data_IF_039955443536
#
_entry.id   IF_039955443536
#
_cell.length_a   1.000
_cell.length_b   1.000
_cell.length_c   1.000
_cell.angle_alpha   90.00
_cell.angle_beta   90.00
_cell.angle_gamma   90.00
#
_symmetry.space_group_name_H-M   'P 1'
#
loop_
_entity.id
_entity.type
_entity.pdbx_description
1 polymer ?
#
# COMPACT_ATOMS: atom_id res chain seq x y z
N UNK A 1 5.16 11.78 35.94
CA UNK A 1 4.44 11.08 34.74
C UNK A 1 5.22 9.92 34.16
N UNK A 2 4.66 8.79 34.38
CA UNK A 2 5.40 8.11 33.47
C UNK A 2 5.34 7.98 31.70
N UNK A 3 5.53 7.79 31.04
CA UNK A 3 6.20 8.26 29.39
C UNK A 3 4.89 6.80 28.99
N UNK A 4 3.92 6.78 28.44
CA UNK A 4 3.13 6.09 27.85
C UNK A 4 4.02 5.05 27.25
N UNK A 5 4.26 3.12 27.36
CA UNK A 5 4.81 2.81 26.56
C UNK A 5 5.32 2.85 25.40
N UNK A 6 4.10 3.50 24.51
CA UNK A 6 4.66 3.61 22.65
C UNK A 6 5.91 4.62 22.67
N UNK A 7 5.57 5.74 23.59
CA UNK A 7 6.53 6.66 23.49
C UNK A 7 7.66 6.38 23.40
N UNK A 8 8.02 5.84 24.46
CA UNK A 8 9.69 4.92 24.86
C UNK A 8 10.11 4.44 23.60
N UNK A 9 9.15 3.66 23.40
CA UNK A 9 9.76 3.03 21.59
C UNK A 9 10.33 3.74 20.66
N UNK A 10 9.35 4.54 20.57
CA UNK A 10 9.21 5.58 19.27
C UNK A 10 10.66 6.36 19.84
N UNK A 11 10.57 7.07 20.72
CA UNK A 11 11.93 8.04 21.20
C UNK A 11 13.58 7.07 21.11
N UNK A 12 13.41 5.59 21.11
CA UNK A 12 14.33 5.05 21.22
C UNK A 12 14.32 4.35 19.67
N UNK A 13 13.55 4.40 19.00
CA UNK A 13 13.56 4.29 17.16
C UNK A 13 14.10 5.52 16.56
N UNK A 14 13.57 6.46 17.28
CA UNK A 14 14.84 7.86 16.67
C UNK A 14 16.03 7.86 16.60
N UNK A 15 16.50 6.83 18.00
CA UNK A 15 18.03 7.08 17.93
C UNK A 15 18.48 5.81 17.88
N UNK A 16 17.99 5.01 17.08
CA UNK A 16 18.49 3.50 16.49
C UNK A 16 19.23 3.65 15.04
N UNK A 17 20.03 3.42 14.93
CA UNK A 17 21.32 3.46 14.00
C UNK A 17 20.86 3.56 12.97
N UNK A 18 19.53 2.02 12.37
CA UNK A 18 19.07 2.18 11.38
C UNK A 18 17.51 1.41 11.64
N UNK A 19 16.14 1.90 10.83
CA UNK A 19 15.16 1.67 10.99
C UNK A 19 14.85 0.38 10.12
N UNK A 20 13.90 -0.44 9.98
CA UNK A 20 13.91 -1.02 8.72
C UNK A 20 12.92 -0.86 8.05
N UNK A 21 12.50 -0.87 6.47
CA UNK A 21 11.55 -0.18 5.79
C UNK A 21 10.80 -0.49 6.26
N UNK A 22 9.97 0.80 6.24
CA UNK A 22 8.35 0.45 6.78
C UNK A 22 7.47 0.97 5.25
N UNK A 23 6.30 0.19 5.29
CA UNK A 23 5.54 0.49 4.21
C UNK A 23 4.15 0.09 5.36
N UNK A 24 2.68 0.60 4.71
CA UNK A 24 1.56 0.36 5.13
C UNK A 24 0.27 0.53 4.65
N UNK A 25 -0.68 0.20 5.09
CA UNK A 25 -1.70 0.11 4.69
C UNK A 25 -2.92 0.90 5.13
N UNK A 26 -3.52 1.84 5.13
CA UNK A 26 -4.47 2.56 5.92
C UNK A 26 -6.52 1.56 5.18
N UNK A 27 -6.86 1.07 6.67
CA UNK A 27 -8.19 0.54 6.41
C UNK A 27 -9.44 1.58 7.02
N UNK A 28 -10.70 1.02 6.91
CA UNK A 28 -11.80 1.77 7.69
C UNK A 28 -11.69 2.06 8.89
N UNK A 29 -10.95 0.98 9.53
CA UNK A 29 -11.07 0.65 11.21
C UNK A 29 -9.59 0.86 11.58
N UNK A 30 -8.91 1.15 11.05
CA UNK A 30 -7.07 1.55 11.48
C UNK A 30 -6.39 1.33 10.51
N UNK A 31 -4.73 1.40 11.14
CA UNK A 31 -3.93 1.33 9.92
C UNK A 31 -2.85 0.19 10.17
N UNK A 32 -2.14 -0.42 9.27
CA UNK A 32 -1.55 -1.56 9.24
C UNK A 32 -0.11 -1.00 8.46
N UNK A 33 1.00 -1.21 9.18
CA UNK A 33 2.57 -1.02 9.65
C UNK A 33 2.60 -2.06 9.54
N UNK A 34 3.93 -2.80 8.14
CA UNK A 34 4.65 -3.74 7.68
C UNK A 34 5.89 -3.18 7.73
N UNK A 35 6.89 -4.20 8.37
CA UNK A 35 8.23 -4.36 7.69
C UNK A 35 9.05 -5.51 6.82
N UNK A 36 9.96 -5.63 6.93
CA UNK A 36 10.31 -7.19 6.44
C UNK A 36 10.01 -8.32 6.73
N UNK A 37 9.62 -8.71 8.05
CA UNK A 37 9.69 -9.55 8.71
C UNK A 37 8.38 -9.70 10.09
N UNK A 38 7.72 -8.24 10.40
CA UNK A 38 6.77 -7.99 10.92
C UNK A 38 5.67 -7.14 10.41
N UNK A 39 4.66 -7.25 10.82
CA UNK A 39 3.32 -6.46 10.75
C UNK A 39 2.46 -6.38 11.79
N UNK A 40 2.43 -5.36 12.16
CA UNK A 40 0.85 -5.07 13.17
C UNK A 40 -0.21 -3.86 12.51
N UNK A 41 -1.42 -4.33 13.37
CA UNK A 41 -2.33 -3.30 12.92
C UNK A 41 -2.79 -2.62 14.15
N UNK A 42 -3.22 -1.27 14.04
CA UNK A 42 -3.55 -0.55 15.39
C UNK A 42 -5.02 -0.05 14.70
N UNK A 43 -6.01 -0.84 15.11
CA UNK A 43 -6.79 -0.46 15.32
C UNK A 43 -7.90 1.02 15.98
N UNK A 44 -8.53 1.63 15.13
CA UNK A 44 -9.43 3.50 15.93
C UNK A 44 -9.87 3.18 17.21
N UNK A 45 -10.49 1.67 17.82
CA UNK A 45 -10.69 1.35 18.84
C UNK A 45 -10.13 0.93 19.86
N UNK A 46 -8.54 1.30 19.67
CA UNK A 46 -7.29 0.46 20.51
C UNK A 46 -6.86 -0.63 20.51
N UNK A 47 -7.62 -1.59 19.90
CA UNK A 47 -7.20 -3.36 19.58
C UNK A 47 -6.05 -2.62 18.49
N UNK A 48 -4.23 -3.57 19.28
CA UNK A 48 -3.94 -3.71 18.06
C UNK A 48 -3.18 -5.32 17.90
N UNK A 49 -2.90 -5.57 16.89
CA UNK A 49 -2.83 -7.32 16.19
C UNK A 49 -1.53 -7.23 15.55
N UNK A 50 -0.71 -8.47 15.80
CA UNK A 50 0.71 -7.66 15.28
C UNK A 50 1.24 -9.71 14.91
N UNK A 51 1.85 -9.92 13.88
CA UNK A 51 2.05 -11.05 13.08
C UNK A 51 3.18 -10.80 12.47
N UNK A 52 3.84 -11.99 11.76
CA UNK A 52 4.88 -12.51 11.24
C UNK A 52 4.75 -12.08 9.88
N UNK A 53 5.97 -11.42 8.91
CA UNK A 53 5.31 -11.00 7.68
C UNK A 53 5.83 -12.58 6.60
N UNK A 54 4.60 -12.69 5.77
CA UNK A 54 4.77 -13.92 4.50
C UNK A 54 6.12 -13.78 3.79
N UNK A 55 6.81 -14.62 3.55
CA UNK A 55 8.29 -14.17 3.10
C UNK A 55 7.80 -15.70 1.85
N UNK A 56 8.19 -15.28 0.35
CA UNK A 56 8.02 -16.11 -0.30
C UNK A 56 9.39 -16.76 -0.66
N UNK A 57 9.50 -17.73 -1.48
CA UNK A 57 10.64 -18.55 -1.48
C UNK A 57 12.10 -17.62 -1.69
N UNK A 58 12.76 -18.17 -1.63
CA UNK A 58 14.01 -17.45 -2.04
C UNK A 58 14.50 -17.35 -3.61
N UNK A 59 14.14 -18.71 -4.38
CA UNK A 59 14.23 -18.74 -5.80
C UNK A 59 13.52 -17.56 -6.81
N UNK A 60 12.20 -17.33 -6.25
CA UNK A 60 11.25 -16.41 -6.62
C UNK A 60 11.81 -15.09 -6.41
N UNK A 61 12.73 -14.57 -5.64
CA UNK A 61 12.81 -13.09 -5.68
C UNK A 61 13.73 -12.45 -6.76
N UNK A 62 14.87 -13.74 -7.45
CA UNK A 62 15.74 -13.20 -8.66
C UNK A 62 15.31 -13.24 -9.77
N UNK A 63 14.32 -13.67 -10.25
CA UNK A 63 13.44 -13.50 -11.65
C UNK A 63 12.84 -12.09 -11.55
N UNK A 64 13.61 -11.23 -12.70
CA UNK A 64 13.11 -10.22 -13.25
C UNK A 64 11.53 -10.37 -13.75
N UNK A 65 10.42 -9.23 -13.28
CA UNK A 65 8.64 -9.40 -13.69
C UNK A 65 8.40 -10.37 -12.59
N UNK A 66 9.15 -11.38 -12.27
CA UNK A 66 8.20 -12.46 -11.49
C UNK A 66 8.64 -11.56 -10.11
N UNK A 67 9.52 -10.94 -9.59
CA UNK A 67 9.70 -10.72 -8.20
C UNK A 67 9.06 -9.41 -7.69
N UNK A 68 8.51 -8.90 -8.79
CA UNK A 68 7.29 -7.69 -8.70
C UNK A 68 6.18 -8.17 -8.08
N UNK A 69 5.79 -9.19 -9.07
CA UNK A 69 4.28 -9.49 -8.56
C UNK A 69 4.33 -10.57 -7.47
N UNK A 70 5.18 -11.30 -6.94
CA UNK A 70 5.65 -11.85 -5.72
C UNK A 70 5.41 -11.02 -4.80
N UNK A 71 6.35 -9.85 -4.44
CA UNK A 71 5.98 -8.58 -3.75
C UNK A 71 4.79 -8.24 -3.57
N UNK A 72 3.92 -7.77 -5.02
CA UNK A 72 2.38 -7.27 -4.61
C UNK A 72 1.36 -8.31 -3.56
N UNK A 73 1.58 -9.64 -4.70
CA UNK A 73 1.39 -10.75 -3.54
C UNK A 73 1.67 -10.74 -2.14
N UNK A 74 2.92 -10.78 -1.87
CA UNK A 74 3.32 -10.97 -0.63
C UNK A 74 2.40 -9.71 0.32
N UNK A 75 2.71 -8.50 -0.14
CA UNK A 75 1.77 -7.39 0.49
C UNK A 75 1.06 -7.64 0.60
N UNK A 76 -0.17 -8.07 0.15
CA UNK A 76 -1.18 -8.02 -0.22
C UNK A 76 -1.99 -9.81 1.21
N UNK A 77 -1.29 -10.31 1.00
CA UNK A 77 -1.32 -11.81 1.14
C UNK A 77 -1.94 -11.57 3.05
N UNK A 78 -1.69 -10.48 3.66
CA UNK A 78 -2.30 -10.24 5.21
C UNK A 78 -3.87 -10.39 4.85
N UNK A 79 -4.39 -9.86 3.61
CA UNK A 79 -5.73 -9.36 3.55
C UNK A 79 -6.19 -10.77 3.77
N UNK A 80 -5.94 -11.48 2.81
CA UNK A 80 -6.91 -12.88 2.48
C UNK A 80 -6.02 -13.97 3.24
N UNK A 81 -4.70 -13.64 4.04
CA UNK A 81 -4.97 -14.92 5.00
C UNK A 81 -6.07 -14.37 5.97
N UNK A 82 -6.13 -15.84 6.99
CA UNK A 82 -7.15 -15.47 8.02
C UNK A 82 -6.75 -14.87 9.25
N UNK A 83 -5.67 -13.89 9.03
CA UNK A 83 -4.43 -13.02 10.48
C UNK A 83 -5.47 -12.19 11.21
N UNK A 84 -6.82 -11.91 10.83
CA UNK A 84 -7.89 -10.79 11.51
C UNK A 84 -7.20 -9.30 11.01
N UNK A 85 -6.46 -8.83 9.86
CA UNK A 85 -6.16 -8.60 8.87
C UNK A 85 -7.44 -7.80 8.60
N UNK A 86 -7.91 -8.34 7.75
CA UNK A 86 -9.44 -7.96 7.12
C UNK A 86 -10.55 -9.06 7.79
N UNK A 87 -12.17 -8.36 7.33
CA UNK A 87 -13.30 -9.11 8.86
C UNK A 87 -13.59 -10.24 7.09
N UNK A 88 -14.18 -10.89 7.36
CA UNK A 88 -14.70 -11.88 6.49
C UNK A 88 -15.80 -11.20 5.39
N UNK A 89 -16.56 -10.35 5.56
CA UNK A 89 -17.24 -9.90 4.33
C UNK A 89 -16.03 -9.48 3.56
N UNK A 90 -15.34 -8.24 4.19
CA UNK A 90 -14.35 -7.29 3.59
C UNK A 90 -13.54 -8.06 2.73
N UNK A 91 -12.49 -9.36 3.80
CA UNK A 91 -11.93 -10.32 2.53
C UNK A 91 -12.77 -10.75 1.13
N UNK A 92 -14.08 -11.08 1.41
CA UNK A 92 -14.63 -11.63 0.03
C UNK A 92 -15.14 -10.42 -0.62
N UNK A 93 -15.28 -9.61 -0.60
CA UNK A 93 -15.28 -8.23 -1.15
C UNK A 93 -13.95 -7.66 -1.88
N UNK A 94 -12.77 -7.54 -1.43
CA UNK A 94 -11.41 -7.59 -1.48
C UNK A 94 -11.38 -8.69 -3.14
N UNK A 95 -11.19 -10.27 -2.33
CA UNK A 95 -10.98 -11.72 -3.36
C UNK A 95 -12.37 -10.83 -4.69
N UNK A 96 -13.31 -10.56 -4.53
CA UNK A 96 -14.06 -10.33 -5.79
C UNK A 96 -13.75 -9.24 -6.29
N UNK A 97 -13.04 -7.95 -5.94
CA UNK A 97 -12.80 -6.97 -6.53
C UNK A 97 -11.53 -7.38 -7.35
N UNK A 98 -10.92 -8.29 -6.88
CA UNK A 98 -9.31 -8.66 -7.71
C UNK A 98 -9.98 -9.39 -8.55
N UNK A 99 -10.32 -10.71 -8.74
CA UNK A 99 -10.86 -11.53 -9.39
C UNK A 99 -11.70 -11.50 -10.51
N UNK A 100 -12.63 -10.34 -10.30
CA UNK A 100 -13.75 -9.87 -11.15
C UNK A 100 -13.11 -8.92 -12.13
N UNK A 101 -12.06 -8.23 -12.27
CA UNK A 101 -11.03 -8.22 -13.23
C UNK A 101 -10.91 -8.90 -14.66
N UNK A 102 -10.57 -9.80 -14.39
CA UNK A 102 -10.15 -11.29 -14.43
C UNK A 102 -10.93 -11.66 -15.19
N UNK A 103 -12.28 -11.88 -14.83
CA UNK A 103 -13.39 -12.53 -15.42
C UNK A 103 -14.18 -11.54 -16.41
N UNK A 104 -13.56 -10.67 -16.54
CA UNK A 104 -14.34 -9.38 -17.46
C UNK A 104 -14.30 -9.72 -18.84
N UNK A 105 -12.68 -10.56 -18.91
CA UNK A 105 -12.24 -10.93 -20.21
C UNK A 105 -13.35 -11.52 -21.22
N UNK A 106 -13.91 -12.43 -20.07
CA UNK A 106 -14.73 -13.42 -20.88
C UNK A 106 -16.26 -12.68 -21.19
N UNK A 107 -16.19 -11.27 -21.12
CA UNK A 107 -17.79 -11.06 -20.71
C UNK A 107 -17.63 -10.34 -22.44
N UNK A 108 -18.44 -9.51 -23.31
CA UNK A 108 -18.79 -9.29 -24.75
C UNK A 108 -18.17 -8.01 -24.27
N UNK A 109 -17.50 -7.10 -25.24
CA UNK A 109 -17.05 -5.42 -24.61
C UNK A 109 -17.87 -4.89 -23.97
N UNK A 110 -19.09 -4.75 -24.76
CA UNK A 110 -19.64 -3.70 -24.21
C UNK A 110 -20.61 -3.64 -22.88
N UNK A 111 -20.72 -4.68 -22.39
CA UNK A 111 -21.36 -5.24 -21.63
C UNK A 111 -20.23 -5.38 -20.04
N UNK A 112 -19.04 -5.89 -21.09
CA UNK A 112 -17.34 -5.93 -19.90
C UNK A 112 -17.83 -4.38 -19.78
N UNK A 113 -16.85 -3.34 -20.43
CA UNK A 113 -17.33 -1.97 -20.02
C UNK A 113 -18.14 -1.81 -19.13
N UNK A 114 -19.54 -1.79 -19.33
CA UNK A 114 -20.34 -1.39 -18.35
C UNK A 114 -19.90 -1.76 -16.32
N UNK A 115 -19.97 -3.14 -16.85
CA UNK A 115 -19.67 -3.87 -15.48
C UNK A 115 -18.19 -3.28 -15.09
N UNK A 116 -17.60 -3.33 -15.91
CA UNK A 116 -16.00 -2.74 -15.45
C UNK A 116 -16.03 -1.73 -15.00
N UNK A 117 -16.52 -0.49 -15.61
CA UNK A 117 -16.59 0.82 -15.25
C UNK A 117 -17.64 1.07 -13.80
N UNK A 118 -18.83 0.12 -13.66
CA UNK A 118 -19.64 -0.06 -12.27
C UNK A 118 -18.51 -0.56 -11.04
N UNK A 119 -18.20 -1.58 -11.42
CA UNK A 119 -17.45 -1.93 -10.53
C UNK A 119 -16.13 -0.82 -10.04
N UNK A 120 -15.33 -0.45 -11.33
CA UNK A 120 -14.48 0.58 -10.67
C UNK A 120 -15.11 1.43 -9.95
N UNK A 121 -15.71 2.65 -10.20
CA UNK A 121 -16.83 3.21 -9.30
C UNK A 121 -17.11 2.85 -8.14
N UNK A 122 -17.50 1.56 -7.90
CA UNK A 122 -17.31 1.04 -6.98
C UNK A 122 -16.67 0.81 -5.91
N UNK A 123 -15.52 0.41 -6.67
CA UNK A 123 -14.12 0.44 -5.29
C UNK A 123 -13.67 2.03 -5.18
N UNK A 124 -13.86 2.78 -6.60
CA UNK A 124 -13.51 4.29 -6.06
C UNK A 124 -14.14 4.43 -4.74
N UNK A 125 -15.59 4.76 -5.01
CA UNK A 125 -16.56 5.45 -3.90
C UNK A 125 -16.48 4.34 -2.58
N UNK A 126 -15.79 2.96 -2.14
CA UNK A 126 -15.80 2.53 -1.00
C UNK A 126 -13.94 2.79 -0.72
N UNK A 127 -13.09 2.81 -1.58
CA UNK A 127 -11.99 3.62 -0.68
C UNK A 127 -11.76 4.98 -0.16
N UNK A 128 -12.66 6.01 -1.14
CA UNK A 128 -12.72 7.56 -0.93
C UNK A 128 -13.21 7.83 0.26
N UNK A 129 -13.70 6.57 1.18
CA UNK A 129 -14.73 6.75 1.85
C UNK A 129 -14.29 7.62 3.70
N UNK A 130 -14.70 8.43 3.57
CA UNK A 130 -14.83 9.46 5.30
C UNK A 130 -13.06 9.06 5.74
N UNK A 131 -13.40 8.44 7.07
CA UNK A 131 -12.49 8.40 7.91
C UNK A 131 -11.48 7.59 7.12
N UNK A 132 -11.43 6.61 6.29
CA UNK A 132 -10.15 5.91 5.34
C UNK A 132 -9.11 6.81 4.53
N UNK A 133 -9.56 7.61 4.18
CA UNK A 133 -8.62 8.83 3.66
C UNK A 133 -7.97 9.37 4.56
N UNK A 134 -8.48 9.73 6.15
CA UNK A 134 -7.74 10.15 7.07
C UNK A 134 -6.84 9.92 7.73
N UNK A 135 -7.05 8.22 7.93
CA UNK A 135 -6.31 6.92 7.83
C UNK A 135 -5.16 7.04 7.48
N UNK A 136 -5.36 7.05 6.06
CA UNK A 136 -4.29 6.73 4.88
C UNK A 136 -3.42 7.76 5.01
N UNK A 137 -4.19 9.23 5.26
CA UNK A 137 -2.96 10.30 5.55
C UNK A 137 -1.46 10.13 7.07
N UNK A 138 -2.68 9.54 7.75
CA UNK A 138 -1.93 9.28 9.36
C UNK A 138 -0.87 8.12 9.07
N UNK A 139 -1.32 7.13 8.12
CA UNK A 139 -0.46 6.05 7.43
C UNK A 139 1.08 6.88 6.58
N UNK A 140 0.73 7.82 6.12
CA UNK A 140 2.04 8.54 5.24
C UNK A 140 2.78 8.82 6.22
N UNK A 141 1.99 9.87 7.16
CA UNK A 141 2.38 10.81 8.27
C UNK A 141 3.60 9.93 9.14
N UNK A 142 3.18 8.75 9.57
CA UNK A 142 3.68 8.07 10.36
C UNK A 142 5.19 7.71 9.49
N UNK A 143 5.07 6.94 8.77
CA UNK A 143 5.96 6.25 7.77
C UNK A 143 7.25 7.60 7.59
N UNK A 144 6.59 8.83 7.02
CA UNK A 144 7.48 9.68 7.51
C UNK A 144 8.10 9.94 7.88
N UNK A 145 7.74 10.17 9.47
CA UNK A 145 7.79 10.52 10.77
C UNK A 145 8.85 9.46 11.32
N UNK A 146 9.07 8.23 10.76
CA UNK A 146 9.96 7.33 11.10
C UNK A 146 11.31 7.49 9.67
N UNK A 147 11.15 8.18 8.93
CA UNK A 147 12.31 8.03 7.82
C UNK A 147 12.90 9.26 8.09
N UNK A 148 12.29 10.58 8.49
CA UNK A 148 13.09 11.99 9.27
C UNK A 148 13.49 11.91 10.73
N UNK A 149 13.47 10.33 11.62
CA UNK A 149 13.57 10.36 12.99
C UNK A 149 12.60 11.36 14.00
N UNK A 150 11.66 11.36 13.27
CA UNK A 150 10.63 12.49 14.35
C UNK A 150 9.53 11.53 14.97
N UNK A 151 9.82 10.33 15.56
CA UNK A 151 8.32 9.67 15.77
C UNK A 151 8.01 10.44 16.85
N UNK A 152 8.72 10.35 17.81
CA UNK A 152 8.50 11.35 19.33
C UNK A 152 7.94 12.46 19.17
N UNK A 153 8.17 13.28 18.49
CA UNK A 153 7.95 14.94 18.10
C UNK A 153 6.36 14.73 17.30
N UNK A 154 6.58 13.84 16.54
CA UNK A 154 5.38 13.49 15.51
C UNK A 154 3.86 13.09 16.69
N UNK A 155 4.23 12.04 17.23
CA UNK A 155 3.35 11.46 18.48
C UNK A 155 3.01 12.72 19.49
N UNK A 156 3.81 13.48 19.64
CA UNK A 156 3.57 14.80 20.40
C UNK A 156 2.41 15.21 19.74
N UNK A 157 2.65 15.62 18.03
CA UNK A 157 1.96 16.69 17.92
C UNK A 157 2.60 17.98 17.23
N UNK A 158 3.95 18.57 17.78
CA UNK A 158 4.81 19.14 17.61
C UNK A 158 5.10 19.02 15.78
N UNK A 159 5.73 18.16 15.29
CA UNK A 159 6.20 17.91 14.08
C UNK A 159 4.57 17.32 13.19
N UNK A 160 4.75 17.72 12.13
CA UNK A 160 3.60 17.22 11.16
C UNK A 160 4.23 16.83 9.94
N UNK A 161 4.48 15.34 10.21
CA UNK A 161 5.52 15.31 7.93
C UNK A 161 4.29 15.16 6.99
N UNK A 162 4.89 15.10 5.77
CA UNK A 162 3.98 15.45 5.12
C UNK A 162 3.25 13.83 4.86
N UNK A 163 1.86 14.03 4.42
CA UNK A 163 1.17 13.19 4.37
C UNK A 163 1.21 12.26 2.88
N UNK A 164 2.09 12.75 1.99
CA UNK A 164 2.49 12.88 0.98
C UNK A 164 3.58 11.66 0.58
N UNK A 165 3.31 10.24 -0.22
CA UNK A 165 4.59 9.32 0.10
C UNK A 165 5.11 8.95 -1.41
N UNK A 166 6.13 8.85 -1.54
CA UNK A 166 6.38 8.19 -2.98
C UNK A 166 7.01 7.20 -2.83
N UNK A 167 6.71 6.01 -1.85
CA UNK A 167 6.49 4.45 -1.73
C UNK A 167 4.67 4.17 -1.72
N UNK A 168 4.27 5.29 -1.49
CA UNK A 168 2.26 4.72 -1.70
C UNK A 168 2.61 4.22 -2.75
N UNK A 169 1.34 3.00 -2.58
CA UNK A 169 0.46 2.06 -3.85
C UNK A 169 -0.51 2.93 -4.83
N UNK A 170 -1.20 4.23 -4.19
CA UNK A 170 -1.58 5.17 -5.38
C UNK A 170 -0.75 5.42 -6.67
N UNK A 171 1.17 5.60 -5.75
CA UNK A 171 2.06 6.05 -6.98
C UNK A 171 2.01 4.75 -8.33
N UNK A 172 2.12 3.34 -7.71
CA UNK A 172 1.95 2.32 -8.25
C UNK A 172 0.45 1.97 -9.54
N UNK A 173 -0.91 2.41 -8.77
CA UNK A 173 -1.62 2.08 -9.29
C UNK A 173 -1.63 3.51 -10.59
N UNK A 174 -1.37 4.81 -10.49
CA UNK A 174 -1.27 6.01 -11.32
C UNK A 174 -0.18 5.39 -12.56
N UNK A 175 0.61 4.91 -12.04
CA UNK A 175 1.36 4.23 -13.32
C UNK A 175 0.81 3.00 -14.27
N UNK A 176 0.04 2.06 -13.72
CA UNK A 176 -0.38 0.90 -13.83
C UNK A 176 -1.46 1.31 -15.45
N UNK A 177 -2.39 2.42 -15.00
CA UNK A 177 -3.35 2.69 -16.25
C UNK A 177 -2.35 2.94 -17.67
N UNK A 178 -1.97 3.46 -17.91
CA UNK A 178 -0.96 4.38 -18.85
C UNK A 178 -0.09 2.62 -19.46
N UNK A 179 0.63 2.09 -18.60
CA UNK A 179 0.99 0.93 -19.13
C UNK A 179 0.16 -0.25 -19.70
N UNK A 180 -0.62 -0.35 -18.58
CA UNK A 180 -1.60 -1.52 -19.39
C UNK A 180 -2.36 -0.84 -20.47
N UNK A 181 -3.13 0.47 -20.36
CA UNK A 181 -3.51 1.45 -22.12
C UNK A 181 -2.47 0.90 -23.21
N UNK A 182 -1.28 1.08 -22.92
CA UNK A 182 -0.22 1.06 -23.93
C UNK A 182 0.19 -0.35 -24.04
N UNK A 183 -0.14 -0.96 -23.61
CA UNK A 183 0.31 -2.73 -23.54
C UNK A 183 -0.82 -3.12 -24.18
N UNK A 184 -2.07 -2.87 -24.28
CA UNK A 184 -3.35 -3.55 -25.10
C UNK A 184 -3.18 -2.84 -26.39
N UNK A 185 -2.75 -1.54 -26.57
CA UNK A 185 -2.85 -0.93 -27.70
C UNK A 185 -1.53 -1.43 -29.29
N UNK A 186 -0.44 -1.65 -28.20
CA UNK A 186 0.99 -1.60 -29.05
C UNK A 186 1.09 -3.61 -28.99
N UNK A 187 0.21 -4.15 -28.72
CA UNK A 187 0.76 -5.35 -28.74
C UNK A 187 0.97 -6.25 -29.80
N UNK A 188 1.85 -7.04 -29.93
CA UNK A 188 2.71 -6.99 -31.23
C UNK A 188 2.14 -8.14 -31.78
N UNK A 189 0.87 -9.74 -31.02
CA UNK A 189 0.79 -10.82 -31.47
C UNK A 189 -0.86 -10.46 -31.89
N UNK A 190 -1.54 -11.61 -33.24
CA UNK A 190 -2.60 -11.58 -33.07
C UNK A 190 -3.56 -11.77 -31.87
N UNK A 191 -4.52 -10.92 -31.58
CA UNK A 191 -5.58 -11.30 -30.86
C UNK A 191 -5.81 -12.54 -30.56
N UNK A 192 -5.60 -13.38 -29.23
CA UNK A 192 -6.65 -14.42 -29.10
C UNK A 192 -7.20 -14.62 -27.67
N UNK A 193 -7.99 -15.26 -27.15
CA UNK A 193 -9.18 -15.59 -26.31
C UNK A 193 -7.67 -14.74 -24.78
N UNK A 194 -7.00 -15.18 -24.81
CA UNK A 194 -6.18 -15.10 -23.59
C UNK A 194 -5.18 -13.97 -23.94
N UNK A 195 -5.11 -13.13 -24.86
CA UNK A 195 -4.15 -12.08 -25.01
C UNK A 195 -5.04 -10.92 -24.11
N UNK A 196 -5.77 -10.47 -23.79
CA UNK A 196 -6.05 -9.77 -22.85
C UNK A 196 -5.86 -9.87 -21.18
N UNK A 197 -5.67 -11.21 -20.81
CA UNK A 197 -5.48 -11.50 -19.56
C UNK A 197 -3.89 -11.79 -19.86
N UNK A 198 -2.96 -12.16 -20.85
CA UNK A 198 -1.60 -11.84 -20.53
C UNK A 198 -0.90 -10.38 -20.61
N UNK A 199 -1.58 -9.75 -21.20
CA UNK A 199 -1.44 -8.35 -21.67
C UNK A 199 -1.44 -7.68 -20.04
N UNK A 200 -2.55 -7.97 -18.89
CA UNK A 200 -2.91 -7.32 -18.09
C UNK A 200 -1.91 -7.96 -17.00
N UNK A 201 -1.54 -9.22 -17.03
CA UNK A 201 -0.57 -9.78 -16.10
C UNK A 201 1.03 -8.92 -16.47
N UNK A 202 1.42 -9.04 -17.61
CA UNK A 202 2.17 -8.51 -18.31
C UNK A 202 2.17 -6.94 -18.05
N UNK A 203 1.85 -6.38 -17.78
CA UNK A 203 1.42 -4.67 -17.33
C UNK A 203 1.90 -4.84 -15.89
N UNK A 204 1.26 -5.31 -14.99
CA UNK A 204 1.12 -5.44 -13.95
C UNK A 204 2.99 -5.81 -13.55
N UNK A 205 3.16 -6.73 -14.16
CA UNK A 205 4.52 -6.81 -13.84
C UNK A 205 5.86 -6.60 -14.32
N UNK A 206 5.62 -5.11 -15.56
CA UNK A 206 6.16 -3.91 -16.21
C UNK A 206 6.16 -2.78 -15.33
N UNK A 207 4.74 -2.71 -14.94
CA UNK A 207 4.80 -1.58 -13.94
C UNK A 207 5.31 -1.61 -12.59
N UNK A 208 6.00 -3.02 -12.49
CA UNK A 208 6.27 -2.94 -10.80
C UNK A 208 8.00 -2.75 -10.68
N UNK A 209 8.18 -3.64 -12.49
CA UNK A 209 9.52 -2.80 -12.35
C UNK A 209 9.68 -1.39 -12.49
N UNK A 210 9.12 -0.83 -13.48
CA UNK A 210 8.80 0.20 -13.67
C UNK A 210 9.25 1.32 -11.84
N UNK A 211 7.84 0.71 -11.06
CA UNK A 211 7.91 1.65 -9.97
C UNK A 211 9.06 1.51 -8.85
N UNK A 212 9.73 0.19 -8.97
CA UNK A 212 10.88 -0.16 -8.55
C UNK A 212 11.99 0.92 -8.88
N UNK A 213 12.56 0.78 -10.22
CA UNK A 213 13.18 1.38 -10.58
C UNK A 213 13.29 3.00 -10.39
N UNK A 214 12.01 3.96 -10.64
CA UNK A 214 11.99 4.89 -9.84
C UNK A 214 12.09 5.30 -8.54
N UNK A 215 11.72 3.94 -7.85
CA UNK A 215 12.23 4.48 -6.44
C UNK A 215 13.64 4.39 -6.40
N UNK A 216 14.80 3.22 -7.06
CA UNK A 216 15.89 3.44 -6.43
C UNK A 216 17.01 4.72 -6.99
N UNK A 217 15.26 5.53 -8.03
CA UNK A 217 16.85 6.69 -9.00
C UNK A 217 16.96 7.80 -7.79
N UNK A 218 17.67 7.97 -7.71
CA UNK A 218 18.15 10.21 -7.32
C UNK A 218 17.80 10.80 -8.14
N UNK A 219 17.12 10.37 -9.47
CA UNK A 219 17.57 11.61 -10.42
C UNK A 219 16.04 12.50 -10.94
N UNK A 220 16.24 13.12 -11.18
CA UNK A 220 14.80 14.52 -10.91
C UNK A 220 13.93 13.98 -12.01
N UNK A 221 14.49 13.08 -13.18
CA UNK A 221 13.36 13.08 -14.42
C UNK A 221 13.06 11.71 -13.93
N UNK A 222 13.36 10.93 -12.91
CA UNK A 222 12.85 9.84 -12.42
C UNK A 222 11.46 10.29 -11.59
N UNK A 223 11.11 11.49 -10.50
CA UNK A 223 10.46 11.97 -10.20
C UNK A 223 8.85 11.98 -10.94
N UNK A 224 9.53 12.56 -12.08
CA UNK A 224 8.08 13.01 -13.06
C UNK A 224 7.22 11.96 -12.88
N UNK A 225 7.62 10.89 -13.05
CA UNK A 225 6.77 10.18 -12.77
C UNK A 225 5.92 9.19 -11.83
N UNK A 226 6.25 10.04 -10.87
CA UNK A 226 5.47 9.92 -9.21
C UNK A 226 4.69 10.71 -9.18
N UNK A 227 4.16 11.86 -10.03
CA UNK A 227 3.55 13.32 -10.32
C UNK A 227 2.00 13.06 -10.26
N UNK A 228 1.60 11.76 -11.32
CA UNK A 228 0.06 11.53 -11.74
C UNK A 228 -0.11 10.75 -10.05
N UNK A 229 0.88 10.15 -9.50
CA UNK A 229 0.51 9.64 -8.18
C UNK A 229 0.22 10.60 -7.20
N UNK A 230 1.04 11.21 -6.93
CA UNK A 230 1.46 12.65 -5.73
C UNK A 230 0.18 13.40 -6.17
N UNK A 231 -0.74 13.31 -7.28
CA UNK A 231 -1.51 14.36 -7.79
C UNK A 231 -3.06 13.70 -6.75
N UNK A 232 -3.13 11.95 -7.05
CA UNK A 232 -4.05 10.92 -6.95
C UNK A 232 -4.19 10.87 -5.86
N UNK A 233 -3.17 11.12 -4.50
CA UNK A 233 -2.47 11.36 -3.51
C UNK A 233 -3.34 12.47 -2.92
N UNK A 234 -3.69 13.36 -3.00
CA UNK A 234 -4.49 14.59 -2.90
C UNK A 234 -5.75 14.22 -2.90
N UNK A 235 -6.42 13.53 -3.13
CA UNK A 235 -7.79 12.99 -3.54
C UNK A 235 -7.85 11.72 -2.21
N UNK A 236 -7.09 10.88 -2.35
CA UNK A 236 -7.04 9.73 -1.45
C UNK A 236 -6.27 9.74 -0.66
N UNK A 237 -6.25 11.05 0.04
CA UNK A 237 -5.67 11.26 1.22
C UNK A 237 -5.89 12.72 2.13
N UNK A 238 -6.62 12.68 2.96
CA UNK A 238 -6.81 13.91 4.14
C UNK A 238 -6.04 13.87 4.94
N UNK A 239 -5.89 15.47 5.54
CA UNK A 239 -4.84 15.87 6.52
C UNK A 239 -4.98 15.23 8.08
N UNK A 240 -4.34 14.13 8.74
CA UNK A 240 -5.29 13.44 9.89
C UNK A 240 -4.91 14.46 11.08
N UNK A 241 -5.85 13.78 12.25
CA UNK A 241 -5.61 14.59 13.67
C UNK A 241 -4.70 13.97 14.11
N UNK A 242 -4.19 14.23 15.68
CA UNK A 242 -2.87 14.10 16.11
C UNK A 242 -3.21 12.54 16.50
N UNK A 243 -4.66 12.45 16.86
CA UNK A 243 -5.12 11.05 17.74
C UNK A 243 -5.13 9.84 16.58
N UNK A 244 -5.16 10.23 14.84
CA UNK A 244 -5.17 9.53 14.23
C UNK A 244 -3.62 9.46 14.07
N UNK A 245 -2.93 9.84 13.37
CA UNK A 245 -1.58 9.91 13.90
C UNK A 245 -0.94 8.97 14.63
N UNK A 246 -1.39 9.44 16.20
CA UNK A 246 -0.94 8.22 17.31
C UNK A 246 -1.74 6.57 16.96
N UNK A 247 -3.03 6.63 16.05
CA UNK A 247 -3.32 5.33 15.75
C UNK A 247 -1.80 4.88 14.79
N UNK A 248 -1.84 5.17 13.59
CA UNK A 248 -0.62 4.68 13.18
C UNK A 248 0.69 4.68 13.52
N UNK A 249 1.12 5.43 14.92
CA UNK A 249 2.37 5.45 15.36
C UNK A 249 2.03 4.19 16.20
N UNK A 250 1.32 3.77 16.70
CA UNK A 250 1.18 2.78 17.75
C UNK A 250 1.48 1.37 16.79
N UNK A 251 0.98 1.36 15.39
CA UNK A 251 1.84 0.01 14.54
C UNK A 251 2.97 0.34 14.22
N UNK A 252 3.24 1.47 13.79
CA UNK A 252 4.63 1.72 13.80
C UNK A 252 5.71 1.43 15.34
N UNK A 253 5.35 1.69 16.31
CA UNK A 253 5.66 1.21 17.98
C UNK A 253 6.06 -0.19 18.07
N UNK A 254 5.01 -0.94 17.75
CA UNK A 254 4.80 -2.65 17.42
C UNK A 254 5.59 -3.00 16.42
N UNK A 255 5.46 -2.77 15.56
CA UNK A 255 6.70 -3.38 14.19
C UNK A 255 7.72 -2.89 14.75
N UNK A 256 8.68 -1.61 15.13
CA UNK A 256 9.57 -1.47 15.51
C UNK A 256 10.20 -2.34 16.90
N UNK A 257 9.02 -2.34 17.79
CA UNK A 257 9.59 -3.00 18.73
C UNK A 257 9.92 -4.55 18.59
N UNK A 258 9.14 -5.71 17.68
CA UNK A 258 9.43 -6.86 17.15
C UNK A 258 10.38 -7.14 16.44
N UNK A 259 11.06 -5.57 15.80
CA UNK A 259 12.20 -5.95 15.23
C UNK A 259 13.37 -5.72 15.80
N UNK A 260 13.36 -5.83 17.25
CA UNK A 260 14.60 -5.85 18.48
C UNK A 260 14.55 -4.59 18.71
N UNK A 261 14.15 -3.24 18.48
CA UNK A 261 14.95 -1.86 18.26
C UNK A 261 14.75 -1.02 19.67
#
# INVERSE_FOLDING_TARGET
MERPPVLEVLDRADRAVALPRLGGMARADGVVIVSERYWALAGVDGTLREGLMPSPPASLRHVPLVRGLVRLGSSLSPLFRGTGVARRRERLFLTLAVLAPLGLVFVPDRVGLVIGLALTGGLIVWLLRGRTLFLHGAEHRAIAAAEHRQLGDTWAGVVRPSRFSTRCGTNFAALLLPVATLGQRFWPLPTAALTPLVVTVLALAVTMELWQLVQASSQRAARVFLLPGLMLQRLTTREPTVEETRVALTAVASVVRRERL
#
